data_IF_659310450190
#
_entry.id   IF_659310450190
#
_cell.length_a   1.000
_cell.length_b   1.000
_cell.length_c   1.000
_cell.angle_alpha   90.00
_cell.angle_beta   90.00
_cell.angle_gamma   90.00
#
_symmetry.space_group_name_H-M   'P 1'
#
loop_
_entity.id
_entity.type
_entity.pdbx_description
1 polymer ?
#
# COMPACT_ATOMS: atom_id res chain seq x y z
N UNK A 1 47.56 -24.20 -39.33
CA UNK A 1 47.44 -23.67 -38.13
C UNK A 1 48.16 -24.48 -37.28
N UNK A 2 49.05 -23.95 -36.58
CA UNK A 2 49.90 -24.74 -35.37
C UNK A 2 48.88 -24.20 -33.81
N UNK A 3 48.70 -25.01 -33.44
CA UNK A 3 48.63 -25.32 -31.56
C UNK A 3 49.88 -25.11 -31.01
N UNK A 4 50.46 -23.92 -30.37
CA UNK A 4 51.14 -23.56 -29.30
C UNK A 4 50.58 -23.94 -28.34
N UNK A 5 51.06 -24.85 -27.18
CA UNK A 5 51.16 -24.64 -25.93
C UNK A 5 51.10 -24.21 -24.91
N UNK A 6 51.01 -23.23 -24.08
CA UNK A 6 51.31 -22.80 -23.03
C UNK A 6 50.83 -22.87 -21.71
N UNK A 7 51.86 -22.27 -20.75
CA UNK A 7 52.12 -23.11 -19.31
C UNK A 7 51.81 -22.01 -18.75
N UNK A 8 50.43 -21.56 -17.80
CA UNK A 8 49.89 -20.09 -17.18
C UNK A 8 49.38 -20.89 -15.81
N UNK A 9 49.78 -20.15 -14.99
CA UNK A 9 49.49 -20.15 -13.36
C UNK A 9 48.11 -20.27 -13.11
N UNK A 10 47.23 -19.48 -14.28
CA UNK A 10 45.15 -19.68 -14.20
C UNK A 10 45.13 -19.87 -15.26
N UNK A 11 43.89 -20.59 -15.62
CA UNK A 11 43.73 -20.68 -16.72
C UNK A 11 42.82 -19.34 -16.95
N UNK A 12 42.59 -18.48 -18.75
CA UNK A 12 42.50 -17.44 -18.75
C UNK A 12 40.84 -17.78 -18.91
N UNK A 13 40.14 -16.10 -19.16
CA UNK A 13 38.92 -16.23 -18.70
C UNK A 13 37.85 -17.38 -20.04
N UNK A 14 37.01 -18.19 -19.68
CA UNK A 14 35.85 -18.51 -20.56
C UNK A 14 36.70 -20.29 -20.85
N UNK A 15 37.94 -20.52 -19.90
CA UNK A 15 38.25 -21.72 -19.45
C UNK A 15 38.54 -22.22 -18.06
N UNK A 16 38.25 -23.70 -17.73
CA UNK A 16 38.34 -23.99 -16.35
C UNK A 16 39.42 -24.81 -15.80
N UNK A 17 40.08 -25.05 -15.09
CA UNK A 17 41.47 -25.69 -15.03
C UNK A 17 40.79 -27.37 -14.48
N UNK A 18 41.02 -28.60 -15.30
CA UNK A 18 40.94 -29.89 -15.20
C UNK A 18 42.32 -30.11 -14.38
N UNK A 19 42.46 -30.78 -13.32
CA UNK A 19 43.75 -31.54 -12.74
C UNK A 19 43.59 -33.24 -13.26
N UNK A 20 44.48 -33.46 -13.68
CA UNK A 20 44.66 -34.75 -14.56
C UNK A 20 45.91 -35.00 -13.53
N UNK A 21 46.19 -36.20 -13.08
CA UNK A 21 47.13 -36.87 -12.41
C UNK A 21 48.87 -36.77 -12.81
N UNK A 22 48.71 -36.04 -14.55
CA UNK A 22 50.00 -36.07 -14.96
C UNK A 22 50.28 -34.19 -15.14
N UNK A 23 48.98 -33.71 -15.52
CA UNK A 23 48.84 -32.37 -15.59
C UNK A 23 47.40 -31.40 -15.90
N UNK A 24 48.22 -30.33 -15.46
CA UNK A 24 46.90 -29.23 -15.36
C UNK A 24 46.87 -28.31 -16.51
N UNK A 25 45.12 -28.97 -16.98
CA UNK A 25 44.63 -28.77 -18.27
C UNK A 25 43.67 -27.59 -18.28
N UNK A 26 43.82 -26.22 -19.07
CA UNK A 26 42.45 -25.74 -19.11
C UNK A 26 41.93 -26.14 -19.82
N UNK A 27 40.45 -26.03 -19.95
CA UNK A 27 39.48 -27.28 -20.73
C UNK A 27 38.48 -25.44 -21.21
N UNK A 28 37.77 -25.59 -22.71
CA UNK A 28 37.03 -24.26 -22.79
C UNK A 28 35.54 -24.74 -22.26
N UNK A 29 34.99 -23.47 -20.94
CA UNK A 29 33.91 -23.06 -21.10
C UNK A 29 32.22 -23.94 -21.92
N UNK A 30 31.52 -24.11 -21.54
CA UNK A 30 30.00 -24.31 -22.42
C UNK A 30 29.50 -22.89 -23.50
N UNK A 31 29.37 -22.63 -24.90
CA UNK A 31 28.71 -21.79 -25.48
C UNK A 31 28.30 -20.60 -24.74
N UNK A 32 26.94 -21.30 -24.08
CA UNK A 32 26.24 -20.13 -23.40
C UNK A 32 26.41 -19.63 -22.04
N UNK A 33 27.82 -20.09 -21.25
CA UNK A 33 28.44 -19.52 -20.04
C UNK A 33 29.87 -18.68 -20.57
N UNK A 34 29.83 -17.36 -19.81
CA UNK A 34 31.52 -16.75 -19.68
C UNK A 34 32.08 -17.28 -18.84
N UNK A 35 31.87 -17.36 -17.61
CA UNK A 35 32.70 -17.83 -16.64
C UNK A 35 32.71 -19.38 -15.96
N UNK A 36 33.40 -20.25 -15.89
CA UNK A 36 32.72 -21.99 -15.24
C UNK A 36 33.92 -22.36 -14.40
N UNK A 37 33.25 -23.18 -13.50
CA UNK A 37 33.98 -23.80 -12.51
C UNK A 37 34.33 -24.88 -12.82
N UNK A 38 33.55 -25.75 -13.53
CA UNK A 38 33.56 -27.02 -14.29
C UNK A 38 32.85 -27.17 -15.29
N UNK A 39 32.75 -28.28 -16.38
CA UNK A 39 31.85 -28.63 -17.56
C UNK A 39 30.60 -28.01 -17.13
N UNK A 40 30.26 -28.58 -16.04
CA UNK A 40 28.71 -28.42 -15.83
C UNK A 40 28.17 -27.15 -15.04
N UNK A 41 29.00 -26.87 -14.23
CA UNK A 41 28.98 -25.55 -13.39
C UNK A 41 29.85 -24.37 -13.66
N UNK A 42 28.33 -23.58 -14.67
CA UNK A 42 28.43 -22.18 -14.77
C UNK A 42 28.52 -21.43 -13.60
N UNK A 43 29.52 -20.41 -13.48
CA UNK A 43 28.98 -19.06 -12.63
C UNK A 43 28.62 -17.95 -12.97
N UNK A 44 28.45 -17.66 -14.14
CA UNK A 44 28.10 -16.71 -14.92
C UNK A 44 28.02 -17.02 -16.57
N UNK A 45 26.63 -16.42 -17.07
CA UNK A 45 25.85 -16.69 -18.28
C UNK A 45 26.16 -15.28 -19.24
N UNK A 46 26.82 -15.82 -20.53
CA UNK A 46 26.66 -14.82 -21.31
C UNK A 46 25.31 -13.85 -21.56
N UNK A 47 25.51 -12.93 -21.84
CA UNK A 47 24.01 -11.83 -22.22
C UNK A 47 23.13 -12.71 -23.14
N UNK A 48 22.15 -12.27 -22.28
CA UNK A 48 20.80 -12.98 -22.98
C UNK A 48 20.23 -14.74 -22.40
N UNK A 49 21.04 -14.79 -21.64
CA UNK A 49 21.12 -16.12 -20.95
C UNK A 49 21.00 -16.12 -19.28
N UNK A 50 20.30 -16.94 -18.82
CA UNK A 50 19.96 -16.80 -17.10
C UNK A 50 20.32 -18.56 -16.55
N UNK A 51 20.88 -17.80 -15.94
CA UNK A 51 21.71 -18.71 -14.52
C UNK A 51 20.98 -19.73 -14.00
N UNK A 52 20.15 -20.49 -13.86
CA UNK A 52 20.30 -21.55 -13.49
C UNK A 52 20.46 -22.86 -12.83
N UNK A 53 20.73 -23.04 -11.49
CA UNK A 53 21.27 -24.30 -11.21
C UNK A 53 22.95 -24.89 -11.94
N UNK A 54 23.90 -23.90 -12.15
CA UNK A 54 24.42 -23.18 -12.80
C UNK A 54 25.03 -23.94 -14.31
N UNK A 55 23.67 -24.22 -14.92
CA UNK A 55 23.62 -24.27 -16.52
C UNK A 55 23.07 -23.05 -17.25
N UNK A 56 23.17 -22.13 -17.86
CA UNK A 56 23.03 -20.92 -18.65
C UNK A 56 21.25 -21.43 -19.68
N UNK A 57 20.38 -20.74 -19.86
CA UNK A 57 19.28 -21.01 -19.90
C UNK A 57 18.76 -19.79 -20.80
N UNK A 58 18.35 -19.97 -21.99
CA UNK A 58 17.58 -18.32 -22.80
C UNK A 58 16.41 -17.87 -22.12
N UNK A 59 15.47 -18.95 -21.48
CA UNK A 59 14.24 -18.59 -20.70
C UNK A 59 14.04 -19.85 -19.20
N UNK A 60 13.82 -19.26 -18.23
CA UNK A 60 14.04 -19.79 -17.56
C UNK A 60 12.64 -21.02 -17.03
N UNK A 61 13.07 -22.14 -16.55
CA UNK A 61 11.91 -23.31 -16.62
C UNK A 61 10.77 -22.86 -15.48
N UNK A 62 9.40 -23.73 -15.87
CA UNK A 62 8.10 -23.24 -15.24
C UNK A 62 8.21 -23.88 -13.54
N UNK A 63 7.88 -22.67 -13.28
CA UNK A 63 7.84 -22.47 -11.49
C UNK A 63 9.08 -20.91 -11.27
N UNK A 64 9.84 -20.92 -12.24
CA UNK A 64 11.32 -19.98 -12.27
C UNK A 64 10.70 -18.83 -13.13
N UNK A 65 11.10 -17.30 -12.45
CA UNK A 65 11.23 -16.27 -13.29
C UNK A 65 12.61 -15.33 -13.87
N UNK A 66 12.83 -14.90 -14.70
CA UNK A 66 14.05 -14.36 -15.23
C UNK A 66 13.83 -12.69 -14.40
N UNK A 67 15.19 -13.21 -13.49
CA UNK A 67 15.64 -11.92 -13.04
C UNK A 67 16.53 -11.14 -14.14
N UNK A 68 16.36 -9.97 -14.81
CA UNK A 68 17.54 -9.22 -15.60
C UNK A 68 18.15 -8.65 -14.82
N UNK A 69 17.98 -8.09 -13.58
CA UNK A 69 18.98 -7.01 -12.96
C UNK A 69 20.12 -8.35 -12.39
N UNK A 70 19.86 -9.55 -12.43
CA UNK A 70 21.06 -10.25 -11.79
C UNK A 70 21.13 -11.88 -13.18
N UNK A 71 20.27 -11.48 -14.26
CA UNK A 71 20.19 -13.04 -15.20
C UNK A 71 20.34 -13.87 -14.51
N UNK A 72 19.76 -14.53 -13.35
CA UNK A 72 19.20 -15.33 -12.98
C UNK A 72 17.76 -16.24 -12.90
N UNK A 73 17.25 -17.59 -12.79
CA UNK A 73 16.24 -17.79 -12.80
C UNK A 73 16.05 -17.79 -10.98
N UNK A 74 15.14 -16.56 -10.69
CA UNK A 74 14.49 -17.22 -9.58
C UNK A 74 13.35 -17.76 -9.28
N UNK A 75 13.31 -17.81 -7.84
CA UNK A 75 11.79 -18.73 -7.86
C UNK A 75 10.58 -17.46 -7.93
N UNK A 76 9.35 -18.09 -8.74
CA UNK A 76 7.95 -17.23 -7.98
C UNK A 76 7.87 -17.36 -7.14
N UNK A 77 7.89 -16.36 -5.90
CA UNK A 77 7.44 -15.69 -4.58
C UNK A 77 6.19 -15.34 -4.64
N UNK A 78 4.79 -16.58 -4.33
CA UNK A 78 3.58 -15.62 -4.28
C UNK A 78 3.62 -14.73 -2.29
N UNK A 79 2.61 -13.78 -2.32
CA UNK A 79 2.48 -13.54 -1.35
C UNK A 79 1.51 -14.24 0.00
N UNK A 80 2.29 -14.26 0.77
CA UNK A 80 2.07 -14.93 2.12
C UNK A 80 1.19 -14.36 3.02
N UNK A 81 0.14 -14.17 3.69
CA UNK A 81 -0.06 -13.73 4.92
C UNK A 81 -0.09 -14.21 6.04
N UNK A 82 0.28 -13.76 7.43
CA UNK A 82 0.11 -13.91 8.74
C UNK A 82 -1.24 -14.70 8.54
N UNK A 83 -1.01 -15.87 9.91
CA UNK A 83 -2.51 -15.92 10.59
C UNK A 83 -3.10 -14.51 11.24
N UNK A 84 -4.58 -14.65 11.09
CA UNK A 84 -5.20 -13.69 11.76
C UNK A 84 -5.08 -13.59 13.12
N UNK A 85 -5.29 -11.83 13.19
CA UNK A 85 -5.46 -11.49 14.50
C UNK A 85 -6.54 -11.99 15.19
N UNK A 86 -6.95 -11.82 16.58
CA UNK A 86 -8.31 -12.22 17.57
C UNK A 86 -8.80 -10.95 16.60
N UNK A 87 -10.42 -11.45 17.04
CA UNK A 87 -11.30 -10.47 16.76
C UNK A 87 -10.74 -9.78 17.43
N UNK A 88 -11.51 -7.68 17.09
CA UNK A 88 -11.27 -6.84 18.08
C UNK A 88 -12.82 -6.69 18.70
N UNK A 89 -12.91 -6.26 19.93
CA UNK A 89 -14.40 -6.18 20.32
C UNK A 89 -15.40 -5.37 19.31
N UNK A 90 -16.80 -6.12 19.63
CA UNK A 90 -17.82 -5.77 18.75
C UNK A 90 -18.22 -3.95 19.23
N UNK A 91 -18.26 -3.58 18.20
CA UNK A 91 -17.83 -2.20 18.54
C UNK A 91 -19.40 -1.31 17.12
N UNK A 92 -19.79 -0.18 17.47
CA UNK A 92 -20.97 0.33 17.03
C UNK A 92 -20.35 2.09 17.27
N UNK A 93 -19.88 2.48 16.28
CA UNK A 93 -19.55 4.57 15.73
C UNK A 93 -18.75 4.15 16.90
N UNK A 94 -17.09 3.33 17.33
CA UNK A 94 -16.41 3.48 18.24
C UNK A 94 -16.60 2.76 19.51
N UNK A 95 -17.57 2.92 19.97
CA UNK A 95 -18.16 2.44 21.01
C UNK A 95 -18.11 0.77 21.11
N UNK A 96 -18.15 0.43 22.21
CA UNK A 96 -18.17 -0.98 22.78
C UNK A 96 -19.61 -1.13 23.62
N UNK A 97 -19.96 -0.45 24.25
CA UNK A 97 -21.58 -0.68 25.23
C UNK A 97 -22.74 0.34 24.12
N UNK A 98 -23.91 0.05 24.80
CA UNK A 98 -25.45 0.92 24.26
C UNK A 98 -25.67 0.62 22.88
N UNK A 99 -25.28 -0.47 22.52
CA UNK A 99 -25.87 -0.88 21.24
C UNK A 99 -25.72 -2.45 21.44
N UNK A 100 -26.84 -3.06 20.30
CA UNK A 100 -27.07 -4.90 20.17
C UNK A 100 -26.66 -5.19 19.03
N UNK A 101 -26.31 -4.53 18.20
CA UNK A 101 -25.87 -4.85 16.75
C UNK A 101 -24.74 -3.72 16.42
N UNK A 102 -23.41 -4.67 16.45
CA UNK A 102 -21.96 -3.80 15.88
C UNK A 102 -21.37 -4.73 15.03
N UNK A 103 -20.14 -4.14 14.93
CA UNK A 103 -19.06 -4.89 13.52
C UNK A 103 -17.49 -4.96 14.60
N UNK A 104 -17.34 -5.89 14.04
CA UNK A 104 -15.61 -6.04 14.98
C UNK A 104 -15.22 -6.73 13.90
N UNK A 105 -13.61 -6.04 13.59
CA UNK A 105 -12.46 -5.96 12.78
C UNK A 105 -11.20 -7.16 13.22
N UNK A 106 -10.68 -7.61 12.26
CA UNK A 106 -9.74 -8.43 12.35
C UNK A 106 -8.59 -8.72 11.43
N UNK A 107 -7.06 -7.91 11.76
CA UNK A 107 -6.61 -7.84 11.06
C UNK A 107 -5.24 -8.69 10.70
N UNK A 108 -4.52 -9.14 9.46
CA UNK A 108 -3.22 -9.51 9.33
C UNK A 108 -2.46 -9.13 8.47
N UNK A 109 -0.90 -9.39 8.64
CA UNK A 109 0.37 -8.48 8.29
C UNK A 109 0.25 -9.51 6.94
N UNK A 110 1.30 -9.22 5.76
CA UNK A 110 1.89 -9.95 4.74
C UNK A 110 3.51 -10.13 5.35
N UNK A 111 3.27 -11.50 5.77
CA UNK A 111 4.96 -12.28 5.62
C UNK A 111 5.82 -12.46 4.54
N UNK A 112 5.52 -12.35 3.75
CA UNK A 112 5.83 -12.41 2.07
C UNK A 112 5.57 -11.69 1.40
N UNK A 113 5.99 -11.06 0.81
CA UNK A 113 5.48 -10.14 -0.39
C UNK A 113 5.99 -11.01 -1.74
N UNK A 114 4.58 -10.59 -2.46
CA UNK A 114 5.04 -11.39 -4.38
C UNK A 114 5.98 -10.68 -5.30
N UNK A 115 6.59 -11.63 -5.81
CA UNK A 115 7.55 -11.49 -6.85
C UNK A 115 6.67 -10.46 -8.16
N UNK A 116 7.57 -10.27 -8.63
CA UNK A 116 7.40 -9.45 -10.07
C UNK A 116 5.59 -10.66 -10.97
N UNK A 117 5.98 -11.92 -11.31
CA UNK A 117 4.67 -13.31 -11.50
C UNK A 117 4.52 -13.65 -9.83
N UNK A 118 4.20 -12.95 -9.38
CA UNK A 118 3.79 -13.71 -8.26
C UNK A 118 1.95 -13.05 -7.60
N UNK A 119 1.28 -13.96 -7.19
CA UNK A 119 -0.08 -13.88 -7.00
C UNK A 119 -0.30 -12.54 -6.25
N UNK A 120 -1.30 -11.55 -6.29
CA UNK A 120 -1.59 -10.81 -5.42
C UNK A 120 -1.86 -10.70 -4.06
N UNK A 121 -1.56 -10.07 -3.70
CA UNK A 121 -1.61 -10.45 -1.66
C UNK A 121 -3.05 -10.30 -1.15
N UNK A 122 -3.47 -11.48 -0.57
CA UNK A 122 -4.60 -11.41 -0.14
C UNK A 122 -5.16 -10.05 0.91
N UNK A 123 -6.66 -10.11 1.40
CA UNK A 123 -6.86 -8.74 2.55
C UNK A 123 -6.08 -8.96 3.23
N UNK A 124 -5.77 -7.80 3.93
CA UNK A 124 -5.52 -7.68 5.30
C UNK A 124 -6.11 -7.45 6.57
N UNK A 125 -7.50 -6.91 5.72
CA UNK A 125 -8.17 -6.68 7.19
C UNK A 125 -9.81 -7.64 7.12
N UNK A 126 -10.03 -7.73 7.94
CA UNK A 126 -11.69 -8.10 7.51
C UNK A 126 -12.74 -7.61 8.77
N UNK A 127 -13.68 -7.73 8.57
CA UNK A 127 -14.94 -7.34 9.00
C UNK A 127 -16.30 -7.66 9.04
N UNK A 128 -16.79 -8.35 10.18
CA UNK A 128 -17.79 -8.98 10.36
C UNK A 128 -18.78 -8.82 11.59
N UNK A 129 -20.09 -8.59 11.03
CA UNK A 129 -21.03 -8.41 11.91
C UNK A 129 -21.38 -8.64 13.29
N UNK A 130 -21.69 -8.45 14.58
CA UNK A 130 -21.68 -9.15 15.76
C UNK A 130 -22.78 -8.67 16.27
N UNK A 131 -23.45 -9.34 17.21
CA UNK A 131 -24.51 -9.41 18.12
C UNK A 131 -24.02 -9.17 19.57
N UNK A 132 -24.42 -8.39 20.17
CA UNK A 132 -23.81 -8.65 21.54
C UNK A 132 -25.04 -8.11 22.80
N UNK A 133 -24.92 -8.32 24.13
CA UNK A 133 -26.04 -8.27 25.03
C UNK A 133 -25.91 -6.97 25.35
N UNK A 134 -26.43 -5.91 25.29
CA UNK A 134 -26.87 -4.59 25.38
C UNK A 134 -26.90 -4.09 27.12
N UNK A 135 -25.19 -3.85 27.28
CA UNK A 135 -24.72 -3.46 28.17
C UNK A 135 -24.96 -1.51 28.48
N UNK A 136 -25.38 -1.57 29.84
CA UNK A 136 -25.49 0.29 29.87
C UNK A 136 -24.09 0.74 29.99
N UNK A 137 -23.68 1.34 29.17
CA UNK A 137 -22.46 2.66 29.19
C UNK A 137 -22.37 3.61 30.59
N UNK A 138 -21.53 2.91 31.07
CA UNK A 138 -20.62 3.89 32.05
C UNK A 138 -20.72 5.06 31.67
N UNK A 139 -21.17 6.05 31.69
CA UNK A 139 -21.23 7.98 31.72
C UNK A 139 -19.76 8.30 32.17
N UNK A 140 -18.44 7.74 31.79
CA UNK A 140 -17.17 8.67 32.24
C UNK A 140 -17.49 10.09 31.71
N UNK A 141 -16.84 11.05 32.47
CA UNK A 141 -17.26 12.51 32.78
C UNK A 141 -16.81 13.51 31.28
N UNK A 142 -17.25 13.43 30.11
CA UNK A 142 -17.31 14.01 29.16
C UNK A 142 -18.35 14.45 28.83
N UNK A 143 -19.10 15.37 29.06
CA UNK A 143 -20.50 16.05 28.87
C UNK A 143 -20.76 17.29 29.36
N UNK A 144 -20.29 17.95 30.37
CA UNK A 144 -20.56 19.10 31.27
C UNK A 144 -20.44 20.43 29.94
N UNK A 145 -20.02 20.39 28.80
CA UNK A 145 -19.75 21.17 27.73
C UNK A 145 -20.81 21.17 27.10
N UNK A 146 -21.81 20.59 27.13
CA UNK A 146 -23.26 20.19 25.74
C UNK A 146 -24.83 21.09 26.73
N UNK A 147 -24.58 20.80 28.23
CA UNK A 147 -25.94 21.07 28.43
C UNK A 147 -25.55 22.37 29.12
N UNK A 148 -24.89 23.39 29.30
CA UNK A 148 -24.34 24.68 29.69
C UNK A 148 -24.89 25.79 28.47
N UNK A 149 -24.96 25.07 27.05
CA UNK A 149 -24.93 25.77 26.00
C UNK A 149 -26.68 25.66 25.81
N UNK A 150 -27.58 24.45 26.20
CA UNK A 150 -28.28 24.40 26.38
C UNK A 150 -29.76 25.48 27.02
N UNK A 151 -29.28 25.33 28.26
CA UNK A 151 -28.98 26.39 29.51
C UNK A 151 -29.46 27.74 29.24
N UNK A 152 -28.40 28.03 28.15
CA UNK A 152 -27.85 29.91 27.93
C UNK A 152 -28.82 30.06 26.83
N UNK A 153 -28.90 28.91 25.95
CA UNK A 153 -30.44 29.22 25.47
C UNK A 153 -31.79 29.46 25.64
N UNK A 154 -32.12 28.89 26.80
CA UNK A 154 -33.50 28.83 27.62
C UNK A 154 -33.80 30.15 28.45
N UNK A 155 -32.55 30.76 28.79
CA UNK A 155 -33.06 31.70 29.55
C UNK A 155 -32.27 33.25 28.87
N UNK A 156 -31.98 32.99 27.54
CA UNK A 156 -31.63 34.12 26.47
C UNK A 156 -33.66 34.62 26.31
N UNK A 157 -34.48 33.70 26.13
CA UNK A 157 -36.09 34.07 25.63
C UNK A 157 -36.83 34.19 26.82
N UNK A 158 -36.54 33.91 27.94
CA UNK A 158 -37.21 34.17 28.90
C UNK A 158 -37.17 35.62 29.87
N UNK A 159 -36.17 36.37 29.44
CA UNK A 159 -36.53 37.66 29.66
C UNK A 159 -35.60 38.86 28.78
N UNK A 160 -37.29 38.56 28.08
CA UNK A 160 -37.63 39.22 27.41
C UNK A 160 -39.33 40.09 27.18
N UNK A 161 -39.65 39.51 28.45
CA UNK A 161 -41.13 39.99 28.94
C UNK A 161 -41.13 40.50 30.34
N UNK A 162 -40.84 41.83 30.72
CA UNK A 162 -41.51 42.50 31.69
C UNK A 162 -41.33 44.02 31.22
N UNK A 163 -42.21 44.62 30.85
CA UNK A 163 -42.63 45.61 30.09
C UNK A 163 -42.54 47.08 31.20
N UNK A 164 -42.19 48.23 30.34
CA UNK A 164 -43.54 49.50 30.03
C UNK A 164 -43.46 50.41 29.21
N UNK A 165 -44.24 50.12 28.49
CA UNK A 165 -44.93 51.55 27.90
C UNK A 165 -44.25 53.14 27.55
N UNK A 166 -43.75 54.14 26.40
CA UNK A 166 -44.22 54.84 25.73
C UNK A 166 -43.89 55.21 24.91
N UNK A 167 -44.50 56.12 23.92
CA UNK A 167 -44.62 56.36 22.64
C UNK A 167 -43.67 57.28 22.07
N UNK A 168 -43.11 57.21 20.52
CA UNK A 168 -42.80 57.83 19.52
C UNK A 168 -41.99 57.86 18.39
N UNK A 169 -42.77 57.25 17.52
CA UNK A 169 -42.50 57.88 15.87
C UNK A 169 -41.63 56.83 15.24
N UNK A 170 -42.46 55.92 14.21
CA UNK A 170 -41.92 55.57 12.99
C UNK A 170 -41.83 57.13 12.05
N UNK A 171 -41.09 56.81 10.72
CA UNK A 171 -40.61 55.78 10.07
C UNK A 171 -39.60 55.82 9.20
N UNK A 172 -38.61 54.42 8.90
CA UNK A 172 -38.35 54.22 7.16
C UNK A 172 -37.09 53.42 7.35
N UNK A 173 -37.31 52.07 6.26
CA UNK A 173 -37.16 51.38 5.27
C UNK A 173 -35.48 51.59 5.03
N UNK A 174 -35.28 50.24 4.28
CA UNK A 174 -34.05 49.26 4.19
C UNK A 174 -32.98 50.06 3.19
N UNK A 175 -32.32 49.30 3.82
CA UNK A 175 -31.47 49.49 2.15
C UNK A 175 -30.87 48.28 1.16
N UNK A 176 -30.46 47.91 0.05
CA UNK A 176 -30.24 46.70 -0.63
C UNK A 176 -28.90 45.87 -1.00
N UNK A 177 -27.99 46.47 0.07
CA UNK A 177 -26.69 45.93 -0.22
C UNK A 177 -26.47 44.58 0.46
N UNK A 178 -26.88 43.95 1.26
CA UNK A 178 -26.97 42.72 2.10
C UNK A 178 -27.51 41.41 1.54
N UNK A 179 -28.78 41.75 0.06
CA UNK A 179 -29.41 40.55 -0.15
C UNK A 179 -28.53 40.00 -1.52
N UNK A 180 -27.23 40.89 -1.66
CA UNK A 180 -26.39 40.18 -3.46
C UNK A 180 -25.49 39.62 -2.91
N UNK A 181 -24.87 39.50 -1.54
CA UNK A 181 -23.13 39.00 -1.21
C UNK A 181 -23.75 37.62 -0.79
N UNK A 182 -25.47 37.10 -0.69
CA UNK A 182 -25.80 35.75 -0.32
C UNK A 182 -25.36 34.55 -1.57
N UNK A 183 -26.23 35.09 -2.70
CA UNK A 183 -25.87 34.17 -4.18
C UNK A 183 -24.64 34.42 -4.72
N UNK A 184 -23.78 35.22 -4.56
CA UNK A 184 -22.46 35.14 -5.54
C UNK A 184 -21.22 34.07 -4.66
N UNK A 185 -21.41 34.26 -3.34
CA UNK A 185 -21.16 32.58 -2.40
C UNK A 185 -21.22 31.28 -3.00
N UNK A 186 -22.66 31.11 -3.43
CA UNK A 186 -23.04 29.62 -3.17
C UNK A 186 -22.56 29.01 -5.11
N UNK A 187 -22.20 30.21 -5.83
CA UNK A 187 -22.27 29.69 -7.43
C UNK A 187 -20.66 29.78 -7.53
N UNK A 188 -19.74 30.34 -6.67
CA UNK A 188 -18.07 29.74 -6.82
C UNK A 188 -18.07 28.33 -6.41
N UNK A 189 -18.51 28.08 -5.51
CA UNK A 189 -18.09 25.89 -4.68
C UNK A 189 -18.88 24.68 -5.95
N UNK A 190 -19.71 25.26 -6.65
CA UNK A 190 -20.11 24.20 -7.58
C UNK A 190 -19.32 24.16 -8.87
N UNK A 191 -17.76 25.09 -9.27
CA UNK A 191 -17.13 25.05 -10.39
C UNK A 191 -15.96 24.75 -9.97
N UNK A 192 -15.63 25.02 -8.61
CA UNK A 192 -13.86 24.08 -8.12
C UNK A 192 -14.20 22.98 -8.32
N UNK A 193 -15.42 21.66 -8.29
CA UNK A 193 -15.26 20.54 -8.50
C UNK A 193 -15.70 19.58 -9.68
N UNK A 194 -15.64 20.55 -10.74
CA UNK A 194 -15.57 19.86 -11.98
C UNK A 194 -14.34 19.95 -12.62
N UNK A 195 -13.17 20.52 -12.61
CA UNK A 195 -11.82 20.50 -12.66
C UNK A 195 -10.77 19.69 -12.28
N UNK A 196 -11.54 18.83 -11.96
CA UNK A 196 -10.19 17.55 -11.20
C UNK A 196 -10.21 16.89 -12.02
N UNK A 197 -11.21 16.54 -13.10
CA UNK A 197 -11.50 15.22 -13.79
C UNK A 197 -11.27 15.48 -15.39
N UNK A 198 -10.37 16.03 -15.72
CA UNK A 198 -10.06 16.28 -17.33
C UNK A 198 -8.40 16.40 -17.56
N UNK A 199 -7.50 16.47 -17.17
CA UNK A 199 -6.39 16.42 -17.85
C UNK A 199 -4.97 15.19 -16.90
N UNK A 200 -5.07 13.89 -17.64
CA UNK A 200 -3.92 12.77 -17.89
C UNK A 200 -3.56 13.68 -19.16
N UNK A 201 -1.99 13.43 -19.98
CA UNK A 201 -1.35 13.75 -21.15
C UNK A 201 -0.47 14.86 -20.77
N UNK A 202 0.68 14.86 -20.68
CA UNK A 202 2.12 15.15 -21.88
C UNK A 202 3.07 15.35 -21.32
N UNK A 203 3.86 14.09 -21.63
CA UNK A 203 5.46 13.97 -21.86
C UNK A 203 6.48 15.08 -21.54
N UNK A 204 7.34 14.70 -21.00
CA UNK A 204 8.73 14.50 -21.00
C UNK A 204 10.00 13.97 -20.24
#
# INVERSE_FOLDING_TARGET
>A
MKQIGVCLSSCPSGYYGTRYPDINKCTKCKADCDTCFNKNFCTKCKSGFYLHLGKCLGNCPEGLEANNHTMECVSIVHCEASEWSAWSPCTKKGKTCGFKRGTETRVREITQHPSAKGNLCPPTSETRKCTVQRKKCQKGERGKKGRERKRKKLNKEENKDAVPDNKGLEPSRETPEQRENKQQQKKRKVQDKQQKSVSVSTVH
#
